data_IF_099885034034
#
_entry.id   IF_099885034034
#
_cell.length_a   1.000
_cell.length_b   1.000
_cell.length_c   1.000
_cell.angle_alpha   90.00
_cell.angle_beta   90.00
_cell.angle_gamma   90.00
#
_symmetry.space_group_name_H-M   'P 1'
#
loop_
_entity.id
_entity.type
_entity.pdbx_description
1 polymer ?
#
# COMPACT_ATOMS: atom_id res chain seq x y z
N UNK A 1 -45.38 1.64 16.24
CA UNK A 1 -43.98 1.49 15.28
C UNK A 1 -42.96 2.61 15.00
N UNK A 2 -43.31 4.34 15.05
CA UNK A 2 -42.38 5.04 14.89
C UNK A 2 -41.80 5.41 15.91
N UNK A 3 -41.47 4.99 17.29
CA UNK A 3 -40.92 5.09 18.10
C UNK A 3 -39.76 4.00 18.01
N UNK A 4 -40.07 2.62 17.54
CA UNK A 4 -38.88 1.70 17.13
C UNK A 4 -38.01 2.25 16.34
N UNK A 5 -38.63 2.65 15.09
CA UNK A 5 -37.53 3.21 13.90
C UNK A 5 -37.19 4.35 14.34
N UNK A 6 -37.46 5.38 15.04
CA UNK A 6 -37.14 6.33 15.98
C UNK A 6 -35.71 6.35 16.77
N UNK A 7 -35.89 5.27 17.61
CA UNK A 7 -34.68 4.84 18.25
C UNK A 7 -33.95 3.49 18.10
N UNK A 8 -34.32 2.65 16.99
CA UNK A 8 -33.44 1.95 16.30
C UNK A 8 -32.25 2.91 15.53
N UNK A 9 -33.00 3.95 14.78
CA UNK A 9 -31.78 4.98 14.26
C UNK A 9 -30.97 5.74 14.93
N UNK A 10 -31.61 5.77 16.61
CA UNK A 10 -30.52 6.60 16.96
C UNK A 10 -29.48 5.18 17.83
N UNK A 11 -29.85 4.30 18.41
CA UNK A 11 -29.00 3.15 18.67
C UNK A 11 -27.85 2.72 17.54
N UNK A 12 -28.52 2.63 16.41
CA UNK A 12 -27.78 2.72 14.97
C UNK A 12 -26.43 3.26 14.73
N UNK A 13 -26.70 5.01 14.78
CA UNK A 13 -26.30 5.85 15.18
C UNK A 13 -24.91 5.89 16.18
N UNK A 14 -25.40 5.36 17.36
CA UNK A 14 -24.02 5.54 18.60
C UNK A 14 -23.41 4.58 17.89
N UNK A 15 -23.75 3.27 17.48
CA UNK A 15 -23.18 1.73 17.16
C UNK A 15 -21.85 2.19 16.15
N UNK A 16 -22.52 3.14 15.15
CA UNK A 16 -21.44 3.61 13.69
C UNK A 16 -20.19 4.42 14.50
N UNK A 17 -20.98 5.34 15.24
CA UNK A 17 -20.06 6.37 15.82
C UNK A 17 -18.39 6.13 16.14
N UNK A 18 -18.30 5.41 16.56
CA UNK A 18 -16.85 4.66 16.73
C UNK A 18 -16.60 3.30 16.05
N UNK A 19 -16.23 2.88 14.84
CA UNK A 19 -15.81 1.96 14.43
C UNK A 19 -15.01 0.82 14.62
N UNK A 20 -13.59 2.07 15.45
CA UNK A 20 -12.57 1.77 16.14
C UNK A 20 -12.94 1.38 17.58
N UNK A 21 -14.30 1.11 18.04
CA UNK A 21 -13.90 0.54 19.42
C UNK A 21 -14.44 -0.65 19.70
N UNK A 22 -14.25 -1.33 20.43
CA UNK A 22 -14.50 -2.79 21.24
C UNK A 22 -16.27 -3.28 20.93
N UNK A 23 -16.87 -2.41 20.61
CA UNK A 23 -18.06 -3.01 20.46
C UNK A 23 -18.53 -3.81 19.62
N UNK A 24 -20.03 -4.48 19.68
CA UNK A 24 -19.76 -6.01 18.69
C UNK A 24 -19.87 -6.18 17.64
N UNK A 25 -20.31 -4.55 16.88
CA UNK A 25 -20.69 -4.25 15.58
C UNK A 25 -18.63 -3.51 14.92
N UNK A 26 -18.13 -3.44 15.69
CA UNK A 26 -16.66 -2.76 15.63
C UNK A 26 -16.19 -2.89 14.50
N UNK A 27 -14.82 -2.84 14.22
CA UNK A 27 -14.10 -3.38 13.50
C UNK A 27 -12.80 -4.38 13.81
N UNK A 28 -12.55 -5.17 13.64
CA UNK A 28 -11.90 -6.41 14.35
C UNK A 28 -10.33 -5.74 13.92
N UNK A 29 -10.02 -4.92 14.97
CA UNK A 29 -8.14 -4.27 15.19
C UNK A 29 -7.37 -5.50 15.07
N UNK A 30 -7.67 -6.27 15.57
CA UNK A 30 -6.93 -7.35 16.22
C UNK A 30 -6.25 -7.91 15.33
N UNK A 31 -7.27 -8.22 14.30
CA UNK A 31 -7.12 -8.76 13.15
C UNK A 31 -6.65 -7.98 12.15
N UNK A 32 -6.69 -6.88 11.58
CA UNK A 32 -6.31 -5.92 10.80
C UNK A 32 -4.68 -6.01 11.52
N UNK A 33 -4.40 -5.83 13.06
CA UNK A 33 -2.91 -5.95 13.15
C UNK A 33 -2.18 -7.28 13.01
N UNK A 34 -2.71 -7.95 12.88
CA UNK A 34 -2.04 -9.50 12.30
C UNK A 34 -1.65 -9.25 11.18
N UNK A 35 -2.62 -8.85 10.11
CA UNK A 35 -2.80 -8.67 8.39
C UNK A 35 -1.31 -8.40 8.43
N UNK A 36 -1.23 -6.64 8.91
CA UNK A 36 0.13 -5.95 8.86
C UNK A 36 1.17 -6.13 9.42
N UNK A 37 0.89 -7.13 10.30
CA UNK A 37 2.20 -7.65 11.16
C UNK A 37 2.52 -9.14 10.17
N UNK A 38 1.83 -9.51 9.33
CA UNK A 38 2.26 -10.43 8.41
C UNK A 38 3.26 -10.21 7.40
N UNK A 39 2.63 -9.45 6.63
CA UNK A 39 2.31 -8.34 5.83
C UNK A 39 3.84 -7.90 5.70
N UNK A 40 4.50 -7.22 7.21
CA UNK A 40 5.85 -6.56 7.10
C UNK A 40 6.90 -7.28 7.44
N UNK A 41 6.32 -8.38 7.77
CA UNK A 41 7.51 -9.56 8.38
C UNK A 41 7.91 -10.42 7.21
N UNK A 42 6.80 -10.40 5.98
CA UNK A 42 7.07 -10.98 4.96
C UNK A 42 7.74 -10.03 3.69
N UNK A 43 7.67 -8.14 3.92
CA UNK A 43 8.55 -7.37 3.13
C UNK A 43 9.85 -7.50 3.94
N UNK A 44 10.44 -7.50 5.07
CA UNK A 44 11.55 -7.72 5.88
C UNK A 44 12.29 -8.70 6.31
N UNK A 45 11.71 -9.93 5.92
CA UNK A 45 12.67 -11.00 5.87
C UNK A 45 12.67 -11.32 4.67
N UNK A 46 12.73 -11.09 3.62
CA UNK A 46 13.52 -10.46 2.19
C UNK A 46 15.16 -10.76 2.39
N UNK A 47 15.73 -11.15 1.79
CA UNK A 47 17.68 -11.25 2.13
C UNK A 47 17.93 -9.74 1.29
N UNK A 48 18.62 -9.20 2.04
CA UNK A 48 19.12 -7.78 1.54
C UNK A 48 19.42 -8.42 0.13
N UNK A 49 18.60 -7.07 -0.36
CA UNK A 49 18.66 -7.67 -2.39
C UNK A 49 20.33 -6.59 -2.83
N UNK A 50 20.84 -7.36 -3.78
CA UNK A 50 21.75 -6.41 -4.44
C UNK A 50 21.42 -5.46 -5.04
N UNK A 51 21.78 -4.37 -4.91
CA UNK A 51 21.55 -2.76 -5.50
C UNK A 51 21.71 -3.25 -7.02
N UNK A 52 22.52 -3.68 -7.54
CA UNK A 52 22.63 -3.64 -9.13
C UNK A 52 21.96 -4.46 -9.68
N UNK A 53 20.74 -5.73 -9.07
CA UNK A 53 19.31 -6.16 -9.16
C UNK A 53 18.29 -5.22 -8.95
N UNK A 54 18.19 -5.14 -7.69
CA UNK A 54 17.09 -4.08 -6.96
C UNK A 54 15.90 -3.40 -8.26
N UNK A 55 16.54 -2.47 -8.86
CA UNK A 55 15.73 -1.89 -9.95
C UNK A 55 14.89 -2.14 -10.73
N UNK A 56 15.09 -3.42 -11.16
CA UNK A 56 14.30 -4.29 -12.25
C UNK A 56 14.14 -5.84 -11.99
N UNK A 57 13.52 -6.22 -11.01
CA UNK A 57 13.53 -7.74 -10.60
C UNK A 57 12.17 -8.03 -11.05
N UNK A 58 12.25 -9.04 -12.49
CA UNK A 58 11.27 -9.72 -12.90
C UNK A 58 9.84 -9.60 -12.15
N UNK A 59 10.00 -10.55 -10.89
CA UNK A 59 9.26 -10.65 -9.95
C UNK A 59 8.44 -9.07 -9.47
N UNK A 60 8.67 -7.88 -9.88
CA UNK A 60 8.55 -6.72 -9.64
C UNK A 60 7.50 -6.18 -10.78
N UNK A 61 7.55 -6.87 -11.49
CA UNK A 61 6.77 -6.63 -13.21
C UNK A 61 5.27 -6.67 -12.81
N UNK A 62 4.57 -7.47 -11.91
CA UNK A 62 2.98 -7.86 -11.56
C UNK A 62 2.89 -7.23 -10.84
N UNK A 63 3.52 -6.77 -9.28
CA UNK A 63 3.29 -6.20 -8.04
C UNK A 63 1.73 -5.06 -7.92
N UNK A 64 1.60 -4.72 -8.72
CA UNK A 64 0.50 -3.58 -9.17
C UNK A 64 -0.77 -4.29 -9.88
N UNK A 65 -0.71 -5.59 -10.20
CA UNK A 65 -1.88 -6.39 -10.77
C UNK A 65 -2.04 -6.60 -12.18
N UNK A 66 -0.87 -5.34 -12.64
CA UNK A 66 -1.39 -4.77 -13.89
C UNK A 66 -0.59 -5.50 -14.93
N UNK A 67 -1.76 -6.94 -15.36
CA UNK A 67 -1.52 -7.96 -16.27
C UNK A 67 -1.87 -6.98 -17.50
N UNK A 68 -0.91 -6.18 -17.92
CA UNK A 68 -0.66 -5.65 -19.61
C UNK A 68 -0.18 -6.55 -20.06
N UNK A 69 -0.53 -7.81 -21.09
CA UNK A 69 0.02 -8.58 -22.23
C UNK A 69 1.10 -7.71 -23.16
N UNK A 70 1.55 -6.57 -22.95
CA UNK A 70 2.03 -5.40 -23.70
C UNK A 70 3.77 -5.07 -22.84
N UNK A 71 3.91 -5.81 -21.96
CA UNK A 71 5.19 -5.35 -21.19
C UNK A 71 6.19 -6.45 -21.30
N UNK A 72 6.34 -7.35 -22.50
CA UNK A 72 7.53 -7.54 -22.80
C UNK A 72 8.71 -6.80 -22.68
N UNK A 73 8.83 -6.34 -21.54
CA UNK A 73 10.78 -5.77 -21.16
C UNK A 73 10.31 -4.48 -20.26
N UNK A 74 11.27 -4.30 -19.40
CA UNK A 74 10.80 -3.30 -18.36
C UNK A 74 11.28 -2.09 -19.50
N UNK A 75 10.67 -1.12 -18.62
CA UNK A 75 10.27 0.62 -19.64
C UNK A 75 11.66 1.11 -19.88
N UNK A 76 12.52 0.60 -18.88
CA UNK A 76 14.28 1.22 -19.03
C UNK A 76 15.38 0.07 -18.58
N UNK A 77 16.35 0.60 -19.64
CA UNK A 77 17.30 -0.20 -18.30
C UNK A 77 17.84 0.66 -17.42
N UNK A 78 18.80 -0.34 -16.43
CA UNK A 78 19.13 0.71 -15.60
C UNK A 78 20.27 1.68 -15.68
N UNK A 79 20.53 2.01 -17.13
CA UNK A 79 21.61 2.80 -17.46
C UNK A 79 20.68 4.07 -17.36
N UNK A 80 20.03 3.94 -18.13
CA UNK A 80 18.17 5.08 -18.53
C UNK A 80 17.62 5.10 -17.33
N UNK A 81 17.32 4.74 -16.27
CA UNK A 81 16.92 5.19 -15.07
C UNK A 81 17.60 6.11 -14.03
N UNK A 82 18.90 5.69 -14.23
CA UNK A 82 19.79 6.08 -13.25
C UNK A 82 20.28 7.71 -13.86
N UNK A 83 20.14 7.54 -15.39
CA UNK A 83 20.35 8.83 -16.21
C UNK A 83 19.24 10.12 -16.17
N UNK A 84 18.26 9.27 -15.56
CA UNK A 84 17.12 10.23 -15.85
C UNK A 84 16.76 10.57 -14.20
N UNK A 85 16.73 10.01 -13.18
CA UNK A 85 17.12 10.69 -11.96
C UNK A 85 17.95 10.88 -11.57
N UNK A 86 19.16 10.91 -12.27
CA UNK A 86 20.25 12.01 -11.44
C UNK A 86 20.07 13.41 -12.60
N UNK A 87 19.35 13.38 -14.13
CA UNK A 87 18.89 14.97 -14.44
C UNK A 87 18.01 15.30 -13.52
N UNK A 88 17.29 14.65 -12.74
CA UNK A 88 15.94 15.72 -12.16
C UNK A 88 16.69 16.29 -10.56
N UNK A 89 17.68 14.98 -10.16
CA UNK A 89 18.51 15.11 -9.46
C UNK A 89 19.27 16.78 -9.03
N UNK A 90 19.30 16.57 -10.20
CA UNK A 90 20.67 17.59 -10.69
C UNK A 90 19.92 19.47 -10.54
N UNK A 91 18.47 19.40 -11.16
CA UNK A 91 17.75 20.11 -11.54
C UNK A 91 17.77 21.65 -10.07
N UNK A 92 17.52 21.00 -8.97
CA UNK A 92 17.35 22.15 -8.44
C UNK A 92 18.62 22.22 -7.30
N UNK A 93 19.56 21.26 -7.66
CA UNK A 93 20.82 21.97 -7.12
C UNK A 93 21.86 22.85 -8.32
N UNK A 94 21.32 22.74 -8.90
CA UNK A 94 22.08 23.61 -10.63
C UNK A 94 21.43 25.48 -10.45
N UNK A 95 20.35 25.50 -9.40
CA UNK A 95 19.76 27.04 -9.31
C UNK A 95 20.72 27.71 -7.89
N UNK A 96 21.30 28.86 -7.85
CA UNK A 96 21.87 28.95 -6.53
C UNK A 96 20.97 29.68 -5.53
#
# INVERSE_FOLDING_TARGET
MLAFVFFGFLVAGDEIENPFGYDRNGLNMEHFIHIIRDDLHALISMPAFDIATWPFPQENDNILGVQREDIIKPAFSLEEWVKQGRAELAEPLASP
#
